data_IF_484634563796
#
_entry.id   IF_484634563796
#
_cell.length_a   1.000
_cell.length_b   1.000
_cell.length_c   1.000
_cell.angle_alpha   90.00
_cell.angle_beta   90.00
_cell.angle_gamma   90.00
#
_symmetry.space_group_name_H-M   'P 1'
#
loop_
_entity.id
_entity.type
_entity.pdbx_description
1 polymer ?
#
# COMPACT_ATOMS: atom_id res chain seq x y z
N UNK A 1 20.38 35.73 58.33
CA UNK A 1 20.85 35.03 56.92
C UNK A 1 21.00 34.00 56.85
N UNK A 2 20.99 32.59 56.43
CA UNK A 2 20.44 32.67 54.59
C UNK A 2 19.74 31.49 54.31
N UNK A 3 18.42 31.76 54.42
CA UNK A 3 17.70 30.75 53.41
C UNK A 3 18.64 29.79 51.97
N UNK A 4 18.97 28.92 52.31
CA UNK A 4 19.57 28.32 50.81
C UNK A 4 18.65 27.85 49.74
N UNK A 5 18.49 28.75 48.69
CA UNK A 5 17.48 28.65 47.56
C UNK A 5 18.35 27.58 47.10
N UNK A 6 17.53 26.09 46.53
CA UNK A 6 17.71 24.89 46.06
C UNK A 6 16.60 25.47 44.53
N UNK A 7 17.50 25.67 43.52
CA UNK A 7 16.80 25.88 42.39
C UNK A 7 16.43 24.54 41.56
N UNK A 8 15.61 24.24 41.07
CA UNK A 8 15.29 22.78 40.20
C UNK A 8 15.54 23.54 39.04
N UNK A 9 16.47 22.80 38.38
CA UNK A 9 16.98 23.23 37.05
C UNK A 9 15.79 22.03 36.19
N UNK A 10 15.04 21.93 35.63
CA UNK A 10 14.82 21.25 34.46
C UNK A 10 15.45 21.54 33.46
N UNK A 11 16.33 20.18 32.86
CA UNK A 11 16.53 20.04 31.57
C UNK A 11 15.65 18.99 30.50
N UNK A 12 15.17 19.95 29.52
CA UNK A 12 14.22 19.52 28.62
C UNK A 12 15.52 18.91 27.58
N UNK A 13 15.23 17.96 26.96
CA UNK A 13 16.17 16.87 26.02
C UNK A 13 14.98 17.47 24.68
N UNK A 14 15.81 17.78 23.71
CA UNK A 14 15.46 18.17 22.20
C UNK A 14 15.27 17.18 21.55
N UNK A 15 15.44 16.32 22.06
CA UNK A 15 14.67 14.73 21.42
C UNK A 15 13.32 15.06 20.60
N UNK A 16 12.87 15.36 19.46
CA UNK A 16 11.78 15.33 18.48
C UNK A 16 11.48 13.75 18.40
N UNK A 17 10.24 13.61 19.08
CA UNK A 17 9.88 12.25 19.51
C UNK A 17 9.36 12.14 17.71
N UNK A 18 9.51 10.72 17.12
CA UNK A 18 9.35 10.70 16.12
C UNK A 18 7.53 10.99 15.57
N UNK A 19 7.38 11.93 15.10
CA UNK A 19 5.62 12.07 15.06
C UNK A 19 5.24 10.80 13.89
N UNK A 20 4.39 10.03 15.18
CA UNK A 20 3.71 8.84 14.53
C UNK A 20 2.37 9.72 14.01
N UNK A 21 2.18 9.75 12.29
CA UNK A 21 1.20 10.15 11.64
C UNK A 21 0.27 8.77 10.77
N UNK A 22 -0.67 8.43 11.53
CA UNK A 22 -1.91 7.53 10.61
C UNK A 22 -2.31 8.12 9.36
N UNK A 23 -1.62 6.86 8.19
CA UNK A 23 -1.65 7.38 7.25
C UNK A 23 -2.13 5.86 6.18
N UNK A 24 -2.65 6.48 4.91
CA UNK A 24 -2.89 5.05 4.16
C UNK A 24 -2.16 5.19 3.14
N UNK A 25 -2.14 3.68 2.55
CA UNK A 25 -1.21 3.53 1.21
C UNK A 25 -2.48 2.58 0.78
N UNK A 26 -2.56 3.47 -0.98
CA UNK A 26 -3.97 2.84 -1.76
C UNK A 26 -2.40 2.11 -2.82
N UNK A 27 -2.82 0.74 -3.44
CA UNK A 27 -2.52 0.83 -4.74
C UNK A 27 -3.23 0.33 -5.36
N UNK A 28 -3.38 0.19 -6.78
CA UNK A 28 -4.07 -0.54 -7.75
C UNK A 28 -3.26 -1.44 -8.94
N UNK A 29 -3.80 -2.39 -8.97
CA UNK A 29 -3.52 -3.47 -10.30
C UNK A 29 -4.21 -3.75 -11.16
N UNK A 30 -3.91 -4.00 -12.50
CA UNK A 30 -4.61 -4.96 -13.34
C UNK A 30 -4.05 -6.33 -13.79
N UNK A 31 -4.97 -7.34 -13.20
CA UNK A 31 -4.56 -8.61 -13.62
C UNK A 31 -4.81 -9.18 -14.93
N UNK A 32 -4.23 -9.45 -16.26
CA UNK A 32 -4.83 -9.89 -17.33
C UNK A 32 -4.54 -11.51 -17.10
N UNK A 33 -5.54 -11.87 -18.27
CA UNK A 33 -5.02 -13.44 -18.42
C UNK A 33 -5.31 -13.31 -20.62
N UNK A 34 -4.66 -14.17 -20.60
CA UNK A 34 -5.18 -14.02 -22.49
C UNK A 34 -4.31 -15.97 -22.15
N UNK A 35 -6.13 -16.21 -22.68
CA UNK A 35 -6.58 -17.95 -22.87
C UNK A 35 -6.73 -17.64 -24.38
N UNK A 36 -5.66 -18.52 -24.99
CA UNK A 36 -6.19 -19.32 -26.06
C UNK A 36 -6.56 -20.47 -26.33
N UNK A 37 -7.36 -20.92 -27.17
CA UNK A 37 -7.96 -22.46 -26.97
C UNK A 37 -7.88 -23.12 -28.54
N UNK A 38 -7.30 -24.31 -28.19
CA UNK A 38 -6.92 -24.37 -30.10
C UNK A 38 -8.22 -25.40 -30.49
N UNK A 39 -8.02 -25.63 -31.47
CA UNK A 39 -8.97 -26.50 -32.32
C UNK A 39 -9.03 -27.78 -31.73
N UNK A 40 -8.02 -28.63 -31.00
CA UNK A 40 -7.84 -29.85 -29.98
C UNK A 40 -7.83 -29.44 -28.92
N UNK A 41 -8.84 -28.32 -28.31
CA UNK A 41 -8.80 -28.17 -27.22
C UNK A 41 -7.65 -27.71 -26.43
N UNK A 42 -6.71 -27.85 -26.67
CA UNK A 42 -5.04 -27.54 -26.25
C UNK A 42 -5.65 -25.61 -25.18
N UNK A 43 -5.22 -25.64 -24.21
CA UNK A 43 -5.66 -24.70 -23.39
C UNK A 43 -4.09 -23.98 -23.13
N UNK A 44 -4.41 -22.51 -23.70
CA UNK A 44 -2.95 -22.04 -22.98
C UNK A 44 -3.26 -20.77 -22.09
N UNK A 45 -2.71 -20.77 -21.11
CA UNK A 45 -3.33 -19.39 -20.47
C UNK A 45 -1.74 -18.60 -20.15
N UNK A 46 -1.94 -17.07 -20.54
CA UNK A 46 -0.74 -16.35 -20.04
C UNK A 46 -1.33 -15.30 -19.40
N UNK A 47 -0.83 -15.47 -18.40
CA UNK A 47 -1.11 -14.35 -17.06
C UNK A 47 -0.11 -12.82 -16.94
N UNK A 48 -0.62 -11.83 -17.23
CA UNK A 48 0.09 -10.73 -17.00
C UNK A 48 -0.64 -9.93 -15.89
N UNK A 49 0.52 -8.96 -15.36
CA UNK A 49 0.33 -7.99 -14.34
C UNK A 49 0.69 -6.56 -14.29
N UNK A 50 -0.36 -6.00 -14.14
CA UNK A 50 0.26 -4.31 -14.39
C UNK A 50 -0.04 -3.78 -13.60
N UNK A 51 1.17 -2.71 -12.20
CA UNK A 51 0.69 -1.71 -11.85
C UNK A 51 0.10 -0.47 -11.93
N UNK A 52 -0.70 0.19 -11.62
CA UNK A 52 -1.90 0.99 -12.27
C UNK A 52 -1.36 2.35 -10.97
N UNK A 53 -1.27 3.30 -11.77
CA UNK A 53 -0.89 4.58 -10.98
C UNK A 53 -2.29 4.92 -9.81
N UNK A 54 -2.64 5.04 -8.92
CA UNK A 54 -3.77 5.52 -7.78
C UNK A 54 -3.54 6.96 -8.00
N UNK A 55 -4.73 7.34 -8.37
CA UNK A 55 -5.05 9.26 -8.66
C UNK A 55 -5.07 9.11 -6.74
N UNK A 56 -5.08 10.65 -6.06
CA UNK A 56 -5.63 10.71 -4.40
C UNK A 56 -6.83 10.90 -4.41
N UNK A 57 -7.58 11.27 -5.66
CA UNK A 57 -9.07 11.06 -5.54
C UNK A 57 -9.57 10.03 -5.67
N UNK A 58 -9.52 8.50 -6.46
CA UNK A 58 -9.54 6.86 -5.69
C UNK A 58 -9.26 6.60 -4.69
N UNK A 59 -7.95 7.02 -4.18
CA UNK A 59 -7.76 6.80 -2.84
C UNK A 59 -8.32 7.40 -1.74
N UNK A 60 -8.75 8.40 -1.80
CA UNK A 60 -10.01 8.98 -1.02
C UNK A 60 -11.14 8.36 -1.01
N UNK A 61 -11.35 7.86 -2.41
CA UNK A 61 -12.97 7.58 -2.46
C UNK A 61 -12.67 5.83 -1.83
N UNK A 62 -11.54 5.48 -2.16
CA UNK A 62 -11.42 3.80 -1.73
C UNK A 62 -10.77 3.89 0.33
N UNK A 63 -10.28 4.95 0.95
CA UNK A 63 -10.72 5.54 1.90
C UNK A 63 -11.83 5.35 2.71
N UNK A 64 -12.71 6.39 2.22
CA UNK A 64 -14.03 6.15 2.67
C UNK A 64 -15.19 6.06 2.23
N UNK A 65 -15.12 4.87 0.88
CA UNK A 65 -16.79 3.77 0.71
C UNK A 65 -15.89 2.06 0.94
N UNK A 66 -14.66 2.11 0.99
CA UNK A 66 -13.80 0.66 1.09
C UNK A 66 -14.08 -0.01 -0.27
N UNK A 67 -14.06 0.25 -1.41
CA UNK A 67 -14.96 -0.15 -2.71
C UNK A 67 -13.51 0.21 -3.80
N UNK A 68 -13.68 -0.67 -4.32
CA UNK A 68 -12.07 -0.89 -5.57
C UNK A 68 -13.17 -1.30 -7.06
N UNK A 69 -13.19 -0.35 -7.48
CA UNK A 69 -13.90 -0.10 -8.78
C UNK A 69 -15.54 -0.50 -8.88
N UNK A 70 -16.12 0.00 -7.70
CA UNK A 70 -17.13 -0.69 -7.73
C UNK A 70 -17.56 -2.18 -6.51
N UNK A 71 -16.77 -2.91 -6.73
CA UNK A 71 -16.35 -3.68 -5.94
C UNK A 71 -15.92 -3.94 -4.17
N UNK A 72 -17.07 -4.57 -3.57
CA UNK A 72 -16.56 -4.41 -2.15
C UNK A 72 -15.41 -5.13 -1.71
N UNK A 73 -14.57 -4.42 -1.17
CA UNK A 73 -13.19 -4.78 0.08
C UNK A 73 -13.24 -5.62 0.56
N UNK A 74 -12.63 -6.34 0.88
CA UNK A 74 -12.16 -7.45 2.16
C UNK A 74 -11.69 -6.72 2.85
N UNK A 75 -12.13 -6.51 4.60
CA UNK A 75 -11.06 -6.40 5.35
C UNK A 75 -10.38 -7.56 5.73
N UNK A 76 -8.76 -7.25 6.17
CA UNK A 76 -7.77 -8.39 6.74
C UNK A 76 -6.77 -7.39 7.28
N UNK A 77 -6.69 -7.78 8.80
CA UNK A 77 -6.09 -6.89 9.98
C UNK A 77 -5.67 -5.81 9.16
N UNK A 78 -5.11 -4.45 9.08
CA UNK A 78 -4.86 -3.74 8.57
C UNK A 78 -5.01 -2.51 7.12
N UNK A 79 -5.59 -3.83 6.84
CA UNK A 79 -5.84 -3.45 5.23
C UNK A 79 -7.03 -3.82 4.52
N UNK A 80 -7.48 -3.29 3.73
CA UNK A 80 -8.65 -4.01 3.01
C UNK A 80 -8.37 -4.20 1.49
N UNK A 81 -8.95 -5.25 1.06
CA UNK A 81 -8.09 -5.94 -0.07
C UNK A 81 -9.11 -6.71 -1.11
N UNK A 82 -9.24 -5.91 -2.73
CA UNK A 82 -9.98 -6.76 -3.57
C UNK A 82 -8.94 -7.37 -4.63
N UNK A 83 -8.90 -8.62 -4.37
CA UNK A 83 -7.96 -9.25 -5.22
C UNK A 83 -9.08 -10.33 -5.65
N UNK A 84 -9.06 -10.72 -7.22
CA UNK A 84 -9.66 -11.55 -7.66
C UNK A 84 -8.72 -11.86 -9.17
N UNK A 85 -8.94 -13.19 -9.52
CA UNK A 85 -8.42 -13.50 -10.68
C UNK A 85 -9.52 -13.43 -11.97
N UNK A 86 -9.50 -12.83 -12.87
CA UNK A 86 -9.81 -12.69 -14.09
C UNK A 86 -10.45 -14.21 -14.29
N UNK A 87 -11.75 -14.08 -14.82
CA UNK A 87 -12.41 -15.92 -14.51
C UNK A 87 -13.00 -14.95 -16.59
N UNK A 88 -12.08 -16.15 -17.53
CA UNK A 88 -12.85 -16.26 -19.00
C UNK A 88 -13.98 -16.58 -19.27
N UNK A 89 -14.84 -16.30 -20.46
CA UNK A 89 -15.70 -17.04 -21.14
C UNK A 89 -15.14 -17.98 -21.74
N UNK A 90 -14.92 -19.44 -21.65
CA UNK A 90 -14.02 -20.42 -22.60
C UNK A 90 -15.41 -20.54 -23.89
N UNK A 91 -14.19 -19.98 -24.96
CA UNK A 91 -14.78 -20.70 -26.30
C UNK A 91 -13.78 -21.22 -27.31
N UNK A 92 -14.35 -22.26 -27.93
CA UNK A 92 -13.41 -22.86 -28.62
C UNK A 92 -13.09 -22.06 -30.04
N UNK A 93 -11.92 -22.13 -30.43
CA UNK A 93 -10.95 -21.76 -31.37
C UNK A 93 -11.07 -20.08 -31.15
N UNK A 94 -10.32 -20.16 -30.08
CA UNK A 94 -10.59 -18.55 -29.44
C UNK A 94 -9.55 -18.01 -28.62
N UNK A 95 -9.03 -17.05 -28.91
CA UNK A 95 -7.88 -16.01 -27.78
C UNK A 95 -9.11 -15.03 -27.35
N UNK A 96 -9.35 -15.13 -26.05
CA UNK A 96 -10.03 -14.22 -25.17
C UNK A 96 -9.28 -13.71 -23.98
N UNK A 97 -8.93 -12.15 -24.18
CA UNK A 97 -8.67 -11.59 -23.09
C UNK A 97 -9.24 -11.29 -22.03
N UNK A 98 -9.29 -11.83 -20.51
CA UNK A 98 -10.06 -11.55 -19.55
C UNK A 98 -9.10 -10.43 -18.44
N UNK A 99 -9.66 -9.20 -17.98
CA UNK A 99 -9.04 -8.40 -17.43
C UNK A 99 -9.63 -8.15 -15.94
N UNK A 100 -8.92 -7.80 -14.64
CA UNK A 100 -9.58 -6.82 -13.30
C UNK A 100 -8.64 -6.28 -12.88
N UNK A 101 -9.40 -5.60 -12.10
CA UNK A 101 -8.43 -4.45 -11.29
C UNK A 101 -8.78 -4.40 -10.13
N UNK A 102 -7.54 -5.08 -9.33
CA UNK A 102 -7.60 -5.43 -7.96
C UNK A 102 -6.90 -4.46 -7.22
N UNK A 103 -7.44 -3.88 -5.78
CA UNK A 103 -6.79 -2.55 -5.13
C UNK A 103 -6.45 -3.19 -3.50
N UNK A 104 -5.74 -2.31 -3.20
CA UNK A 104 -4.87 -2.73 -1.70
C UNK A 104 -5.23 -1.35 -1.07
N UNK A 105 -5.80 -1.61 0.13
CA UNK A 105 -6.22 -0.11 1.13
C UNK A 105 -5.11 -0.30 2.38
N UNK A 106 -3.68 0.08 2.42
CA UNK A 106 -3.37 -0.54 3.71
C UNK A 106 -3.18 0.75 4.97
N UNK A 107 -3.87 0.57 6.23
CA UNK A 107 -3.07 1.89 7.11
C UNK A 107 -2.20 1.04 7.65
N UNK A 108 -0.65 2.18 8.08
CA UNK A 108 -0.02 2.85 7.66
C UNK A 108 0.60 3.30 9.36
N UNK A 109 1.61 3.60 9.60
CA UNK A 109 2.01 4.99 10.48
C UNK A 109 3.04 5.26 9.69
N UNK A 110 2.68 6.61 9.62
CA UNK A 110 3.89 7.33 8.63
C UNK A 110 4.79 8.05 9.80
N UNK A 111 6.30 7.98 9.10
CA UNK A 111 7.30 8.57 10.10
C UNK A 111 7.99 9.58 9.26
N UNK A 112 7.89 11.40 9.73
CA UNK A 112 9.07 12.56 9.71
C UNK A 112 9.67 12.77 9.75
N UNK A 113 10.80 12.18 8.60
CA UNK A 113 12.09 12.41 9.21
C UNK A 113 12.90 13.76 9.12
N UNK A 114 13.26 14.12 10.30
CA UNK A 114 14.05 15.66 10.04
C UNK A 114 15.04 15.83 9.33
N UNK A 115 15.34 16.92 8.63
CA UNK A 115 16.82 16.45 7.76
C UNK A 115 17.66 16.72 8.16
N UNK A 116 18.14 16.44 9.89
CA UNK A 116 19.19 16.86 10.45
C UNK A 116 19.50 15.87 11.39
N UNK A 117 18.88 14.40 11.16
CA UNK A 117 19.54 13.28 11.83
C UNK A 117 20.34 12.14 10.63
N UNK A 118 21.78 12.26 11.56
CA UNK A 118 22.40 11.26 10.58
C UNK A 118 22.16 9.98 11.26
N UNK A 119 22.11 8.94 10.22
CA UNK A 119 21.38 7.22 10.40
C UNK A 119 22.40 6.91 11.26
N UNK A 120 22.33 6.22 12.71
CA UNK A 120 23.39 5.10 12.90
C UNK A 120 23.36 4.15 12.09
N UNK A 121 24.44 3.88 11.14
CA UNK A 121 24.55 2.68 10.45
C UNK A 121 25.02 1.95 11.47
N UNK A 122 24.93 0.13 11.44
CA UNK A 122 25.52 -0.49 12.41
C UNK A 122 27.08 -0.34 12.61
N UNK A 123 27.92 0.19 11.19
CA UNK A 123 29.27 0.80 11.32
C UNK A 123 29.66 1.83 11.82
N UNK A 124 28.68 2.55 12.50
CA UNK A 124 28.87 4.20 12.77
C UNK A 124 28.71 5.10 11.82
N UNK A 125 28.43 6.52 12.06
CA UNK A 125 28.02 7.78 11.83
C UNK A 125 29.03 8.50 10.91
N UNK A 126 28.93 8.02 9.78
CA UNK A 126 30.10 9.07 8.53
C UNK A 126 29.25 10.60 9.04
N UNK A 127 30.28 11.19 8.48
CA UNK A 127 30.50 12.41 8.53
C UNK A 127 30.82 13.08 7.52
#
# INVERSE_FOLDING_TARGET
MNKRKFSIFCVYSEERAAAHFPGYICAKWKNIKHITVSFFGQLVIVPDKISIDTTPSECNDMINHKKCNGNEMKASHNKYVFDREPTPLKYWMSTVTAEIINCVLEKVQLYQQSEDTNFQTPIGTAS
#
